data_IF_632280180663
#
_entry.id   IF_632280180663
#
_cell.length_a   1.000
_cell.length_b   1.000
_cell.length_c   1.000
_cell.angle_alpha   90.00
_cell.angle_beta   90.00
_cell.angle_gamma   90.00
#
_symmetry.space_group_name_H-M   'P 1'
#
loop_
_entity.id
_entity.type
_entity.pdbx_description
1 polymer ?
#
# COMPACT_ATOMS: atom_id res chain seq x y z
N UNK A 1 -18.26 -42.22 -0.62
CA UNK A 1 -17.92 -41.04 -0.11
C UNK A 1 -17.60 -40.13 -1.01
N UNK A 2 -18.52 -38.97 -1.30
CA UNK A 2 -17.92 -37.96 -2.69
C UNK A 2 -16.29 -37.64 -2.38
N UNK A 3 -15.81 -38.15 -3.13
CA UNK A 3 -14.59 -37.54 -3.70
C UNK A 3 -13.88 -36.33 -3.69
N UNK A 4 -15.27 -35.48 -3.89
CA UNK A 4 -15.48 -33.97 -3.97
C UNK A 4 -15.53 -33.37 -2.25
N UNK A 5 -16.55 -33.91 -1.65
CA UNK A 5 -16.27 -33.51 -0.30
C UNK A 5 -15.32 -34.09 0.33
N UNK A 6 -14.37 -34.96 0.21
CA UNK A 6 -13.25 -35.01 0.72
C UNK A 6 -11.89 -33.98 0.36
N UNK A 7 -11.61 -33.93 -0.90
CA UNK A 7 -10.90 -32.90 -0.99
C UNK A 7 -11.34 -32.00 -0.31
N UNK A 8 -12.21 -31.09 -0.75
CA UNK A 8 -12.46 -29.86 0.36
C UNK A 8 -12.49 -29.98 1.58
N UNK A 9 -12.49 -31.12 2.42
CA UNK A 9 -12.40 -31.02 3.86
C UNK A 9 -10.92 -30.96 4.18
N UNK A 10 -10.37 -32.01 3.41
CA UNK A 10 -8.62 -31.98 3.81
C UNK A 10 -7.74 -30.87 2.89
N UNK A 11 -8.20 -29.74 2.56
CA UNK A 11 -7.74 -28.66 2.11
C UNK A 11 -7.96 -27.64 3.23
N UNK A 12 -9.62 -27.78 3.43
CA UNK A 12 -9.23 -26.57 4.74
C UNK A 12 -8.92 -27.29 6.00
N UNK A 13 -8.46 -28.56 6.30
CA UNK A 13 -7.42 -28.90 7.30
C UNK A 13 -6.11 -28.33 7.34
N UNK A 14 -5.34 -28.91 6.14
CA UNK A 14 -4.08 -28.16 5.49
C UNK A 14 -4.33 -26.68 5.65
N UNK A 15 -5.30 -26.06 4.74
CA UNK A 15 -5.64 -25.07 4.95
C UNK A 15 -5.40 -23.82 6.62
N UNK A 16 -5.96 -24.69 7.41
CA UNK A 16 -5.86 -24.07 8.46
C UNK A 16 -4.45 -24.48 9.41
N UNK A 17 -3.50 -25.36 9.12
CA UNK A 17 -2.43 -25.82 9.64
C UNK A 17 -1.40 -24.95 9.06
N UNK A 18 -1.55 -24.74 7.45
CA UNK A 18 -0.75 -23.55 7.11
C UNK A 18 -1.01 -22.27 8.14
N UNK A 19 -1.97 -21.22 8.16
CA UNK A 19 -1.88 -20.09 8.53
C UNK A 19 -2.11 -20.21 10.25
N UNK A 20 -1.95 -21.58 10.53
CA UNK A 20 -1.18 -21.79 12.22
C UNK A 20 0.06 -21.68 12.02
N UNK A 21 0.84 -22.12 10.91
CA UNK A 21 2.41 -21.87 10.89
C UNK A 21 2.85 -20.84 10.74
N UNK A 22 2.11 -20.21 9.80
CA UNK A 22 2.87 -19.06 8.78
C UNK A 22 2.14 -17.76 9.62
N UNK A 23 1.71 -18.06 10.70
CA UNK A 23 0.99 -16.55 11.32
C UNK A 23 2.49 -16.00 11.93
N UNK A 24 2.97 -16.55 13.20
CA UNK A 24 4.36 -16.06 13.69
C UNK A 24 4.76 -15.19 12.24
N UNK A 25 5.11 -15.12 11.32
CA UNK A 25 6.01 -15.08 10.33
C UNK A 25 5.22 -13.87 9.70
N UNK A 26 3.87 -14.22 8.87
CA UNK A 26 3.19 -12.90 8.45
C UNK A 26 2.51 -11.87 9.69
N UNK A 27 2.87 -11.92 10.98
CA UNK A 27 2.30 -11.02 11.93
C UNK A 27 3.51 -10.07 12.14
N UNK A 28 4.93 -10.87 11.75
CA UNK A 28 6.16 -10.20 11.90
C UNK A 28 6.93 -9.47 11.00
N UNK A 29 5.92 -9.75 9.74
CA UNK A 29 6.07 -8.80 8.58
C UNK A 29 5.30 -7.96 8.38
N UNK A 30 3.88 -8.14 9.33
CA UNK A 30 3.14 -6.84 9.26
C UNK A 30 3.27 -5.86 10.00
N UNK A 31 3.72 -6.08 11.21
CA UNK A 31 4.26 -5.46 11.93
C UNK A 31 5.45 -4.12 11.41
N UNK A 32 6.36 -4.89 10.24
CA UNK A 32 6.90 -3.35 9.80
C UNK A 32 6.11 -2.53 9.11
N UNK A 33 5.06 -2.66 8.40
CA UNK A 33 4.49 -1.65 7.95
C UNK A 33 3.97 -0.25 8.77
N UNK A 34 4.12 1.14 8.20
CA UNK A 34 3.44 2.10 8.71
C UNK A 34 2.14 2.46 9.27
N UNK A 35 1.16 1.07 8.57
CA UNK A 35 -0.18 1.39 9.32
C UNK A 35 -0.46 0.78 10.46
N UNK A 36 0.84 0.05 10.94
CA UNK A 36 1.08 -1.13 12.42
C UNK A 36 1.82 0.01 13.71
N UNK A 37 2.95 0.70 13.08
CA UNK A 37 3.37 1.42 13.45
C UNK A 37 3.42 3.04 13.79
N UNK A 38 2.32 3.35 13.07
CA UNK A 38 1.95 4.64 12.91
C UNK A 38 2.61 5.73 12.12
N UNK A 39 1.98 6.59 12.15
CA UNK A 39 2.98 8.00 11.50
C UNK A 39 3.95 8.17 12.64
N UNK A 40 5.06 8.71 11.46
CA UNK A 40 6.25 8.85 12.55
C UNK A 40 5.64 10.78 13.06
N UNK A 41 6.67 11.39 13.90
CA UNK A 41 6.19 12.38 14.13
C UNK A 41 6.03 13.91 12.71
N UNK A 42 6.94 13.58 12.34
CA UNK A 42 7.20 14.21 11.21
C UNK A 42 6.06 14.34 9.78
N UNK A 43 5.58 13.24 9.96
CA UNK A 43 4.45 13.07 9.14
C UNK A 43 3.10 13.54 9.13
N UNK A 44 2.77 14.00 10.25
CA UNK A 44 1.89 14.54 10.91
C UNK A 44 1.31 16.00 10.14
N UNK A 45 2.67 16.83 10.32
CA UNK A 45 2.88 18.46 10.11
C UNK A 45 2.37 18.47 8.50
N UNK A 46 3.55 18.03 7.73
CA UNK A 46 3.62 17.99 6.30
C UNK A 46 2.59 17.66 5.25
N UNK A 47 1.45 16.54 6.36
CA UNK A 47 0.39 16.32 5.30
C UNK A 47 -0.46 17.45 5.10
N UNK A 48 -0.41 18.60 6.06
CA UNK A 48 -1.41 20.08 6.04
C UNK A 48 -0.39 20.91 5.33
N UNK A 49 0.92 21.01 4.87
CA UNK A 49 1.66 22.25 4.71
C UNK A 49 2.09 21.95 3.08
N UNK A 50 1.38 22.61 2.33
CA UNK A 50 2.25 22.67 1.25
C UNK A 50 3.74 23.64 0.94
N UNK A 51 5.43 23.06 0.28
CA UNK A 51 6.16 23.78 0.90
C UNK A 51 6.53 24.68 -0.70
N UNK A 52 6.45 25.71 -0.57
CA UNK A 52 7.21 26.67 -1.59
C UNK A 52 8.70 27.13 -1.71
N UNK A 53 9.41 27.35 -2.18
CA UNK A 53 10.42 28.28 -2.10
C UNK A 53 10.18 29.24 -1.91
N UNK A 54 11.01 30.16 -0.63
CA UNK A 54 10.70 31.38 0.11
C UNK A 54 10.94 32.36 -0.95
N UNK A 55 11.59 32.17 -2.24
CA UNK A 55 11.67 33.17 -2.96
C UNK A 55 10.85 33.38 -4.31
N UNK A 56 10.36 32.35 -4.17
CA UNK A 56 8.65 32.54 -5.12
C UNK A 56 7.63 32.68 -4.14
N UNK A 57 7.74 32.95 -2.41
CA UNK A 57 6.55 33.38 -1.55
C UNK A 57 5.41 34.44 -2.25
N UNK A 58 4.15 34.22 -2.42
CA UNK A 58 3.34 35.03 -2.60
C UNK A 58 3.07 35.26 -0.86
N UNK A 59 2.31 36.83 -0.78
CA UNK A 59 1.93 37.36 0.62
C UNK A 59 2.12 37.28 1.54
N UNK A 60 1.82 37.30 2.94
CA UNK A 60 2.75 37.99 3.84
C UNK A 60 3.27 36.63 5.33
N UNK A 61 4.40 36.66 5.59
CA UNK A 61 4.73 35.48 6.38
C UNK A 61 4.33 35.71 7.65
N UNK A 62 4.17 34.88 8.62
CA UNK A 62 2.96 34.32 9.67
C UNK A 62 1.57 34.91 9.87
N UNK A 63 0.91 35.22 8.63
CA UNK A 63 -0.36 35.40 7.94
C UNK A 63 -1.10 34.06 7.28
N UNK A 64 0.10 34.29 5.42
CA UNK A 64 -0.30 33.23 4.81
C UNK A 64 0.25 32.02 4.46
N UNK A 65 1.73 32.46 4.94
CA UNK A 65 2.54 31.24 5.10
C UNK A 65 3.50 30.81 6.34
N UNK A 66 4.33 29.98 6.44
CA UNK A 66 5.45 29.86 7.52
C UNK A 66 6.24 29.48 7.03
N UNK A 67 7.56 30.36 7.21
CA UNK A 67 8.78 29.50 7.33
C UNK A 67 9.68 29.15 8.20
N UNK A 68 10.16 27.69 7.86
CA UNK A 68 10.46 26.74 8.55
C UNK A 68 11.51 25.66 7.62
N UNK A 69 12.07 25.28 8.21
CA UNK A 69 13.11 23.94 7.86
C UNK A 69 11.76 22.73 7.10
N UNK A 70 12.61 22.23 6.71
CA UNK A 70 12.35 21.22 6.00
C UNK A 70 11.76 19.93 6.79
N UNK A 71 10.66 19.18 7.10
CA UNK A 71 10.01 18.47 8.45
C UNK A 71 10.46 17.59 8.40
N UNK A 72 10.71 16.26 6.90
CA UNK A 72 11.38 15.32 6.58
C UNK A 72 12.88 15.49 7.15
N UNK A 73 13.78 14.82 7.78
CA UNK A 73 15.13 14.83 8.65
C UNK A 73 16.05 14.63 7.18
N UNK A 74 15.55 14.14 6.16
CA UNK A 74 16.22 14.17 4.99
C UNK A 74 16.17 14.85 3.99
N UNK A 75 14.92 15.76 4.16
CA UNK A 75 15.59 17.04 3.38
C UNK A 75 15.65 18.20 4.07
N UNK A 76 15.97 18.11 5.44
CA UNK A 76 17.27 19.03 5.97
C UNK A 76 18.37 19.74 5.69
N UNK A 77 19.01 18.71 5.08
CA UNK A 77 20.22 18.32 4.27
C UNK A 77 20.19 18.83 2.78
N UNK A 78 19.02 18.86 2.33
CA UNK A 78 19.08 19.63 0.63
C UNK A 78 19.24 21.02 0.77
N UNK A 79 19.42 21.17 -0.63
CA UNK A 79 19.15 22.70 -1.12
C UNK A 79 17.61 23.15 -1.63
N UNK A 80 17.20 24.23 -1.30
CA UNK A 80 16.75 24.80 0.32
C UNK A 80 16.65 23.97 0.87
N UNK A 81 17.12 24.37 2.33
CA UNK A 81 16.85 23.27 3.78
C UNK A 81 15.55 23.70 4.59
N UNK A 82 14.87 24.99 4.01
CA UNK A 82 13.97 25.58 4.45
C UNK A 82 13.22 25.95 3.47
N UNK A 83 11.97 25.65 3.73
CA UNK A 83 10.42 26.26 2.83
C UNK A 83 9.25 27.27 3.35
N UNK A 84 8.81 27.67 2.82
CA UNK A 84 7.61 28.39 2.92
C UNK A 84 6.54 27.51 2.86
N UNK A 85 5.70 27.56 3.91
CA UNK A 85 4.20 26.52 3.74
C UNK A 85 3.34 27.26 3.91
N UNK A 86 2.80 26.42 3.47
CA UNK A 86 1.41 27.52 3.00
C UNK A 86 0.12 26.38 3.29
N UNK A 87 -0.96 26.51 4.26
CA UNK A 87 -2.17 25.86 3.66
C UNK A 87 -2.52 25.29 2.45
N UNK A 88 -3.57 24.46 2.03
CA UNK A 88 -4.03 24.22 0.74
C UNK A 88 -5.10 25.53 0.50
N UNK A 89 -5.67 26.17 1.82
CA UNK A 89 -6.90 27.12 1.49
C UNK A 89 -5.72 28.59 1.21
N UNK A 90 -4.76 28.90 1.43
CA UNK A 90 -3.59 30.00 1.32
C UNK A 90 -2.93 30.43 0.45
N UNK A 91 -2.34 28.68 -0.43
CA UNK A 91 -1.95 28.34 -1.64
C UNK A 91 -3.00 28.78 -2.85
N UNK A 92 -4.07 28.17 -2.51
CA UNK A 92 -4.66 28.21 -3.92
C UNK A 92 -5.44 29.41 -4.19
N UNK A 93 -5.36 30.46 -3.15
CA UNK A 93 -5.40 32.06 -3.09
C UNK A 93 -4.57 32.95 -3.81
N UNK A 94 -3.43 32.57 -3.77
CA UNK A 94 -2.34 33.05 -4.65
C UNK A 94 -1.96 31.95 -5.74
N UNK A 95 -2.17 30.74 -6.14
CA UNK A 95 -1.95 29.87 -7.40
C UNK A 95 -3.01 29.70 -7.89
N UNK A 96 -3.88 29.60 -8.42
CA UNK A 96 -5.43 29.69 -9.28
C UNK A 96 -5.00 28.08 -10.08
N UNK A 97 -3.64 28.24 -10.94
CA UNK A 97 -3.67 26.88 -11.67
C UNK A 97 -3.28 25.66 -10.84
N UNK A 98 -3.67 25.52 -9.47
CA UNK A 98 -3.55 24.14 -9.01
C UNK A 98 -4.95 24.31 -8.27
N UNK A 99 -5.77 25.08 -8.53
CA UNK A 99 -7.32 25.28 -7.69
C UNK A 99 -7.92 23.26 -7.68
N UNK A 100 -8.32 23.22 -9.21
CA UNK A 100 -8.99 21.78 -9.92
C UNK A 100 -7.84 20.65 -9.62
N UNK A 101 -6.04 20.77 -8.94
CA UNK A 101 -5.44 19.83 -8.45
C UNK A 101 -5.61 18.86 -7.42
N UNK A 102 -5.82 17.92 -6.66
CA UNK A 102 -6.15 17.47 -6.01
C UNK A 102 -4.93 17.63 -5.23
N UNK A 103 -4.89 17.57 -3.38
CA UNK A 103 -4.13 18.00 -2.90
C UNK A 103 -3.13 17.25 -2.69
N UNK A 104 -3.00 16.02 -3.01
CA UNK A 104 -1.72 14.92 -3.14
C UNK A 104 -1.34 15.48 -4.13
N UNK A 105 -1.62 15.63 -5.66
CA UNK A 105 -1.03 16.01 -7.02
C UNK A 105 -0.02 17.32 -6.54
N UNK A 106 -0.96 18.11 -5.92
CA UNK A 106 -0.14 19.54 -5.77
C UNK A 106 0.92 19.18 -4.70
N UNK A 107 0.82 18.72 -3.89
CA UNK A 107 1.89 18.11 -3.12
C UNK A 107 2.90 18.17 -3.73
N UNK A 108 2.95 16.64 -4.31
CA UNK A 108 3.98 16.68 -5.16
C UNK A 108 4.97 17.27 -6.09
N UNK A 109 3.57 17.80 -7.15
CA UNK A 109 4.37 19.05 -7.82
C UNK A 109 5.43 19.92 -7.35
N UNK A 110 4.68 20.76 -6.00
CA UNK A 110 5.23 21.27 -5.21
C UNK A 110 6.75 20.95 -4.60
N UNK A 111 6.72 19.59 -4.04
CA UNK A 111 7.70 18.69 -3.86
C UNK A 111 9.16 18.35 -4.37
N UNK A 112 8.20 18.37 -5.87
CA UNK A 112 9.44 17.80 -6.94
C UNK A 112 10.20 18.80 -7.79
N UNK A 113 9.35 20.40 -7.35
CA UNK A 113 9.39 21.45 -7.97
C UNK A 113 10.82 22.27 -7.36
N UNK A 114 10.59 21.78 -5.79
CA UNK A 114 11.99 22.40 -5.06
C UNK A 114 13.05 21.11 -4.79
N UNK A 115 13.31 19.81 -5.57
CA UNK A 115 14.00 19.03 -5.78
C UNK A 115 13.89 18.02 -3.71
N UNK A 116 12.75 18.47 -3.35
CA UNK A 116 12.49 17.84 -1.69
C UNK A 116 12.03 16.10 -2.47
N UNK A 117 12.49 15.24 -1.32
CA UNK A 117 11.54 14.08 -1.32
C UNK A 117 10.44 14.05 -0.84
N UNK A 118 9.11 13.48 -0.58
CA UNK A 118 8.38 13.68 -0.09
C UNK A 118 8.02 12.75 0.91
N UNK A 119 7.40 12.48 1.93
CA UNK A 119 7.49 11.91 3.41
C UNK A 119 7.29 10.31 3.24
N UNK A 120 6.46 10.08 1.83
CA UNK A 120 6.22 8.63 1.59
C UNK A 120 5.51 8.60 0.47
N UNK A 121 5.96 8.04 -0.83
CA UNK A 121 5.11 8.10 -1.87
C UNK A 121 4.73 6.24 -1.96
N UNK A 122 5.36 5.61 -0.83
CA UNK A 122 5.35 4.30 -0.54
C UNK A 122 3.98 3.60 -0.50
N UNK A 123 3.96 2.08 -0.89
CA UNK A 123 2.52 1.65 0.48
C UNK A 123 2.96 1.52 1.38
N UNK A 124 1.73 1.82 2.35
CA UNK A 124 1.76 1.79 3.37
C UNK A 124 1.14 0.29 4.14
N UNK A 125 0.67 -0.63 3.00
CA UNK A 125 0.67 -1.83 3.18
C UNK A 125 1.70 -2.70 2.31
N UNK A 126 2.62 -1.94 1.78
CA UNK A 126 3.72 -2.87 1.08
C UNK A 126 4.39 -4.21 1.84
N UNK A 127 4.34 -4.30 3.05
CA UNK A 127 4.42 -5.92 3.59
C UNK A 127 3.50 -6.39 4.14
N UNK A 128 2.64 -6.07 4.36
CA UNK A 128 1.17 -6.52 4.44
C UNK A 128 0.40 -7.54 3.42
N UNK A 129 0.81 -6.72 2.49
CA UNK A 129 0.09 -7.57 0.97
C UNK A 129 1.21 -8.23 0.79
N UNK A 130 2.39 -8.32 1.37
CA UNK A 130 2.88 -9.18 0.68
C UNK A 130 2.91 -10.66 2.10
N UNK A 131 2.74 -10.30 3.13
CA UNK A 131 2.35 -11.16 4.06
C UNK A 131 0.81 -12.08 3.78
N UNK A 132 0.09 -11.04 3.32
CA UNK A 132 -1.35 -12.02 2.73
C UNK A 132 -1.06 -12.97 1.46
N UNK A 133 0.11 -12.50 0.78
CA UNK A 133 -0.10 -13.00 -0.46
C UNK A 133 0.72 -14.94 0.02
N UNK A 134 1.51 -14.71 1.06
CA UNK A 134 2.01 -15.40 2.22
C UNK A 134 0.89 -16.82 2.43
N UNK A 135 0.22 -16.13 2.74
CA UNK A 135 -0.78 -16.72 3.58
C UNK A 135 -2.41 -17.27 2.59
N UNK A 136 -2.38 -16.37 2.03
CA UNK A 136 -3.44 -16.80 0.80
C UNK A 136 -3.53 -17.89 0.07
N UNK A 137 -2.07 -17.30 -0.72
CA UNK A 137 -1.90 -18.09 -2.34
C UNK A 137 -1.47 -19.45 -2.19
N UNK A 138 -0.46 -19.93 -1.62
CA UNK A 138 -0.67 -21.59 -1.60
C UNK A 138 -1.72 -22.30 -1.42
N UNK A 139 -2.78 -21.95 -0.05
CA UNK A 139 -3.82 -22.64 0.17
C UNK A 139 -4.53 -23.10 -1.21
N UNK A 140 -4.35 -21.56 -1.80
CA UNK A 140 -5.47 -21.25 -3.07
C UNK A 140 -5.47 -22.24 -3.95
N UNK A 141 -3.56 -22.19 -4.31
CA UNK A 141 -3.03 -22.66 -5.50
C UNK A 141 -3.19 -24.18 -5.07
N UNK A 142 -2.64 -25.18 -3.93
CA UNK A 142 -3.07 -26.68 -3.69
C UNK A 142 -5.05 -27.10 -3.80
N UNK A 143 -5.52 -26.50 -3.96
CA UNK A 143 -6.74 -26.33 -3.98
C UNK A 143 -6.76 -26.53 -5.63
N UNK A 144 -6.75 -25.15 -5.98
CA UNK A 144 -6.89 -25.39 -7.56
C UNK A 144 -6.16 -26.85 -8.73
N UNK A 145 -4.95 -27.05 -7.91
CA UNK A 145 -4.18 -28.38 -8.22
C UNK A 145 -5.04 -29.50 -7.94
N UNK A 146 -5.33 -29.63 -6.79
CA UNK A 146 -6.36 -30.56 -6.62
C UNK A 146 -7.55 -31.11 -7.50
N UNK A 147 -8.07 -29.77 -7.78
CA UNK A 147 -9.29 -29.83 -8.95
C UNK A 147 -8.77 -30.01 -10.12
N UNK A 148 -7.96 -29.67 -10.47
CA UNK A 148 -6.89 -29.95 -11.70
C UNK A 148 -6.71 -31.38 -11.62
N UNK A 149 -6.35 -32.08 -11.12
CA UNK A 149 -5.76 -33.61 -10.64
C UNK A 149 -7.17 -34.44 -11.05
N UNK A 150 -8.24 -34.00 -10.23
CA UNK A 150 -9.81 -34.47 -10.18
C UNK A 150 -10.43 -34.74 -11.54
N UNK A 151 -10.18 -33.56 -12.06
CA UNK A 151 -10.50 -33.26 -13.67
C UNK A 151 -9.84 -33.94 -14.80
N UNK A 152 -8.58 -34.28 -14.31
CA UNK A 152 -7.61 -35.41 -15.53
C UNK A 152 -8.59 -36.99 -15.46
N UNK A 153 -8.08 -37.09 -13.89
CA UNK A 153 -8.49 -38.40 -13.74
C UNK A 153 -9.65 -38.64 -14.14
N UNK A 154 -11.30 -37.55 -13.67
CA UNK A 154 -12.38 -38.14 -14.22
C UNK A 154 -12.51 -38.30 -15.54
N UNK A 155 -11.98 -37.09 -16.31
CA UNK A 155 -12.21 -37.50 -17.99
C UNK A 155 -11.11 -38.65 -18.49
N UNK A 156 -10.62 -39.63 -17.85
CA UNK A 156 -9.71 -40.42 -18.15
C UNK A 156 -10.42 -41.84 -18.06
N UNK A 157 -11.59 -41.84 -17.12
CA UNK A 157 -12.63 -42.82 -16.58
C UNK A 157 -13.31 -42.95 -17.83
N UNK A 158 -13.09 -43.87 -18.90
CA UNK A 158 -14.01 -44.59 -19.67
C UNK A 158 -15.17 -45.27 -19.23
N UNK A 159 -16.50 -44.38 -19.67
CA UNK A 159 -17.47 -45.32 -19.86
C UNK A 159 -17.64 -46.43 -19.78
N UNK A 160 -18.03 -47.18 -18.89
CA UNK A 160 -18.83 -48.75 -19.30
C UNK A 160 -19.57 -49.05 -20.48
N UNK A 161 -19.13 -49.01 -21.54
CA UNK A 161 -19.66 -49.74 -22.85
C UNK A 161 -21.04 -50.51 -22.53
N UNK A 162 -22.33 -50.16 -22.30
CA UNK A 162 -23.53 -50.63 -22.17
C UNK A 162 -23.56 -51.34 -23.32
N UNK A 163 -23.34 -52.78 -22.72
CA UNK A 163 -24.07 -53.98 -23.50
C UNK A 163 -25.38 -53.52 -23.78
N UNK A 164 -25.73 -53.01 -25.41
CA UNK A 164 -27.59 -53.12 -26.02
C UNK A 164 -27.85 -54.86 -26.15
N UNK A 165 -28.58 -54.85 -25.36
CA UNK A 165 -29.78 -56.21 -25.89
C UNK A 165 -30.76 -55.35 -26.47
#
# INVERSE_FOLDING_TARGET
>A
MNIKRGLFRSWVVVSLLWLAVTSPLVVGMASGDKWVKGSEWWEKEPLNLLPVRCEEAKGQAGSDYQIAAAFEPWNKFREPGQACFYTLEHFRAFWPEYENMDKAAVSKALYSKIGWSMVFDGDRFENTKTAAMIAIVPPVAIYLIGLLVMWAVAGFRKSPMRAAE
#
